data_IF_190240676272
#
_entry.id   IF_190240676272
#
_cell.length_a   1.000
_cell.length_b   1.000
_cell.length_c   1.000
_cell.angle_alpha   90.00
_cell.angle_beta   90.00
_cell.angle_gamma   90.00
#
_symmetry.space_group_name_H-M   'P 1'
#
loop_
_entity.id
_entity.type
_entity.pdbx_description
1 polymer ?
#
# COMPACT_ATOMS: atom_id res chain seq x y z
N UNK A 1 19.99 -79.01 21.33
CA UNK A 1 19.24 -77.78 22.10
C UNK A 1 19.54 -76.86 21.23
N UNK A 2 18.19 -75.70 20.99
CA UNK A 2 17.99 -74.70 20.10
C UNK A 2 18.55 -73.53 20.49
N UNK A 3 19.28 -73.07 19.48
CA UNK A 3 19.93 -71.59 19.90
C UNK A 3 19.28 -71.01 18.33
N UNK A 4 18.34 -69.74 18.53
CA UNK A 4 18.02 -68.79 17.72
C UNK A 4 19.24 -67.95 17.45
N UNK A 5 19.46 -67.26 16.25
CA UNK A 5 20.29 -66.27 15.73
C UNK A 5 18.89 -64.68 15.67
N UNK A 6 18.65 -63.68 16.46
CA UNK A 6 17.98 -62.85 16.37
C UNK A 6 18.33 -61.98 14.96
N UNK A 7 17.37 -61.62 14.18
CA UNK A 7 17.99 -61.01 12.60
C UNK A 7 17.56 -59.34 13.29
N UNK A 8 18.20 -58.79 13.20
CA UNK A 8 17.67 -57.14 14.27
C UNK A 8 17.90 -56.08 12.58
N UNK A 9 16.76 -55.79 12.16
CA UNK A 9 16.42 -54.99 10.26
C UNK A 9 17.11 -53.57 11.08
N UNK A 10 18.26 -53.33 11.06
CA UNK A 10 18.16 -51.83 11.38
C UNK A 10 17.27 -50.69 10.17
N UNK A 11 16.36 -50.27 10.35
CA UNK A 11 15.52 -49.33 9.42
C UNK A 11 15.99 -47.77 9.16
N UNK A 12 16.99 -48.06 8.15
CA UNK A 12 17.46 -46.07 8.06
C UNK A 12 16.06 -45.86 7.44
N UNK A 13 15.98 -44.67 8.45
CA UNK A 13 14.92 -43.40 7.86
C UNK A 13 15.58 -42.75 7.22
N UNK A 14 15.24 -42.51 6.16
CA UNK A 14 16.35 -41.43 5.06
C UNK A 14 15.07 -39.92 5.56
N UNK A 15 15.71 -39.34 6.29
CA UNK A 15 14.74 -37.69 5.87
C UNK A 15 15.05 -36.83 4.81
N UNK A 16 14.28 -36.75 3.86
CA UNK A 16 14.58 -35.61 3.09
C UNK A 16 15.38 -34.56 3.71
N UNK A 17 16.73 -33.98 3.27
CA UNK A 17 16.80 -32.80 3.41
C UNK A 17 16.08 -31.46 2.48
N UNK A 18 15.96 -30.75 3.51
CA UNK A 18 15.34 -29.36 2.85
C UNK A 18 16.57 -28.53 2.34
N UNK A 19 16.27 -28.32 1.14
CA UNK A 19 17.82 -27.70 0.45
C UNK A 19 16.68 -26.39 1.09
N UNK A 20 18.13 -25.82 1.75
CA UNK A 20 17.67 -24.24 2.11
C UNK A 20 17.91 -23.54 0.85
N UNK A 21 17.15 -22.88 0.22
CA UNK A 21 17.25 -21.82 -0.65
C UNK A 21 17.73 -20.69 0.07
N UNK A 22 19.71 -20.88 -0.80
CA UNK A 22 20.47 -19.55 -0.58
C UNK A 22 19.72 -18.41 -0.51
N UNK A 23 19.75 -17.28 0.21
CA UNK A 23 19.12 -15.97 -0.17
C UNK A 23 20.17 -15.60 -1.40
N UNK A 24 19.47 -14.67 -2.10
CA UNK A 24 19.73 -13.70 -3.42
C UNK A 24 20.95 -12.69 -2.91
N UNK A 25 22.11 -12.83 -3.85
CA UNK A 25 23.16 -12.10 -3.10
C UNK A 25 22.83 -10.41 -3.41
N UNK A 26 23.39 -10.39 -2.31
CA UNK A 26 23.11 -8.41 -1.96
C UNK A 26 22.57 -7.57 -2.98
N UNK A 27 23.73 -7.56 -4.26
CA UNK A 27 23.67 -6.67 -5.33
C UNK A 27 22.26 -6.63 -6.23
N UNK A 28 21.82 -8.19 -6.05
CA UNK A 28 20.37 -8.22 -6.61
C UNK A 28 19.46 -8.02 -6.17
N UNK A 29 19.59 -8.07 -4.92
CA UNK A 29 18.47 -7.48 -3.89
C UNK A 29 18.23 -5.80 -3.76
N UNK A 30 19.77 -5.25 -3.98
CA UNK A 30 19.82 -3.78 -4.12
C UNK A 30 19.09 -3.33 -5.56
N UNK A 31 19.20 -4.45 -7.28
CA UNK A 31 18.92 -3.96 -8.10
C UNK A 31 17.42 -4.17 -7.86
N UNK A 32 16.77 -5.34 -7.50
CA UNK A 32 15.12 -4.99 -7.13
C UNK A 32 14.38 -4.20 -6.24
N UNK A 33 15.14 -3.23 -5.15
CA UNK A 33 14.89 -2.54 -4.35
C UNK A 33 14.73 -0.82 -5.41
N UNK A 34 15.56 -0.82 -6.16
CA UNK A 34 16.19 0.14 -7.46
C UNK A 34 14.98 0.35 -8.12
N UNK A 35 14.31 -0.66 -8.94
CA UNK A 35 14.00 -1.34 -9.75
C UNK A 35 12.27 -0.88 -9.41
N UNK A 36 12.02 -1.54 -8.09
CA UNK A 36 10.71 -1.39 -7.56
C UNK A 36 10.61 0.47 -7.26
N UNK A 37 11.64 1.20 -7.00
CA UNK A 37 11.77 2.39 -6.78
C UNK A 37 11.68 3.19 -8.30
N UNK A 38 12.44 2.61 -9.40
CA UNK A 38 12.38 3.43 -10.24
C UNK A 38 10.65 3.23 -10.82
N UNK A 39 10.41 2.15 -11.01
CA UNK A 39 8.51 1.96 -11.59
C UNK A 39 8.01 2.63 -10.91
N UNK A 40 8.11 2.53 -9.34
CA UNK A 40 6.80 3.75 -8.33
C UNK A 40 7.18 5.18 -9.15
N UNK A 41 8.44 5.71 -9.16
CA UNK A 41 8.72 6.70 -9.23
C UNK A 41 8.24 7.31 -10.91
N UNK A 42 8.26 6.56 -11.99
CA UNK A 42 7.44 6.59 -12.89
C UNK A 42 6.10 6.86 -13.33
N UNK A 43 5.30 5.61 -12.67
CA UNK A 43 3.96 5.38 -12.54
C UNK A 43 3.51 6.51 -11.63
N UNK A 44 4.29 7.62 -10.42
CA UNK A 44 3.96 8.27 -9.51
C UNK A 44 3.89 9.72 -10.30
N UNK A 45 5.04 9.62 -11.02
CA UNK A 45 5.10 10.93 -11.85
C UNK A 45 4.25 11.19 -13.06
N UNK A 46 3.40 10.25 -13.70
CA UNK A 46 2.09 9.66 -14.76
C UNK A 46 1.22 9.90 -13.51
N UNK A 47 0.82 9.21 -12.28
CA UNK A 47 -0.61 9.80 -11.79
C UNK A 47 -0.61 10.57 -11.46
N UNK A 48 0.30 11.40 -11.10
CA UNK A 48 0.35 13.23 -10.13
C UNK A 48 0.23 14.13 -11.75
N UNK A 49 0.81 13.75 -12.68
CA UNK A 49 0.19 14.31 -14.26
C UNK A 49 -1.51 14.11 -14.33
N UNK A 50 -1.98 13.32 -13.88
CA UNK A 50 -3.25 12.61 -14.47
C UNK A 50 -4.58 13.16 -13.11
N UNK A 51 -3.63 13.13 -12.06
CA UNK A 51 -4.08 14.22 -11.02
C UNK A 51 -4.59 15.13 -10.72
N UNK A 52 -3.31 15.15 -11.07
CA UNK A 52 -3.22 17.35 -10.49
C UNK A 52 -3.98 18.39 -10.84
N UNK A 53 -3.60 19.40 -10.16
CA UNK A 53 -4.25 20.80 -11.05
C UNK A 53 -4.25 21.11 -12.46
N UNK A 54 -3.14 20.85 -13.04
CA UNK A 54 -2.53 20.89 -14.03
C UNK A 54 -4.00 20.54 -15.38
N UNK A 55 -4.06 19.34 -15.02
CA UNK A 55 -5.30 18.35 -15.89
C UNK A 55 -6.44 19.09 -15.62
N UNK A 56 -6.90 19.23 -14.23
CA UNK A 56 -7.98 20.53 -13.50
C UNK A 56 -7.52 21.72 -14.82
N UNK A 57 -6.51 22.78 -14.40
CA UNK A 57 -7.04 23.68 -15.78
C UNK A 57 -6.68 23.37 -17.28
N UNK A 58 -6.16 22.15 -17.39
CA UNK A 58 -6.40 21.33 -19.34
C UNK A 58 -7.73 21.40 -19.60
N UNK A 59 -8.80 20.21 -18.49
CA UNK A 59 -10.04 20.23 -18.56
C UNK A 59 -10.71 21.70 -18.52
N UNK A 60 -10.65 22.39 -17.93
CA UNK A 60 -11.34 23.26 -17.52
C UNK A 60 -10.86 24.33 -18.53
N UNK A 61 -9.93 24.45 -19.27
CA UNK A 61 -9.70 24.88 -20.46
C UNK A 61 -10.64 24.57 -22.25
N UNK A 62 -10.63 22.77 -21.82
CA UNK A 62 -11.45 22.23 -22.82
C UNK A 62 -12.88 22.15 -22.76
N UNK A 63 -13.42 22.56 -21.70
CA UNK A 63 -14.78 22.45 -20.71
C UNK A 63 -15.17 24.19 -20.71
N UNK A 64 -14.70 25.21 -20.62
CA UNK A 64 -14.61 26.20 -20.92
C UNK A 64 -15.50 27.14 -22.27
N UNK A 65 -16.07 26.79 -22.65
CA UNK A 65 -16.97 27.42 -23.85
C UNK A 65 -17.99 27.52 -23.18
N UNK A 66 -18.62 27.89 -21.83
CA UNK A 66 -20.31 28.55 -21.46
C UNK A 66 -20.13 29.04 -20.27
N UNK A 67 -20.65 30.20 -20.72
CA UNK A 67 -21.53 31.44 -19.23
C UNK A 67 -20.50 31.57 -18.20
N UNK A 68 -20.88 32.73 -17.78
CA UNK A 68 -20.11 33.48 -16.32
C UNK A 68 -21.91 33.73 -15.40
N UNK A 69 -21.58 34.29 -14.07
CA UNK A 69 -21.90 34.66 -13.12
C UNK A 69 -22.80 34.19 -12.37
N UNK A 70 -22.51 35.36 -10.85
CA UNK A 70 -23.48 35.15 -9.84
C UNK A 70 -22.63 35.13 -8.51
N UNK A 71 -22.06 36.27 -8.28
CA UNK A 71 -21.93 36.36 -6.72
C UNK A 71 -23.03 36.91 -5.91
N UNK A 72 -23.07 35.94 -4.49
CA UNK A 72 -23.21 37.47 -3.42
C UNK A 72 -23.66 36.08 -1.95
N UNK A 73 -23.36 36.76 -1.03
CA UNK A 73 -22.51 36.48 0.22
C UNK A 73 -23.27 36.44 1.03
N UNK A 74 -22.96 35.76 2.68
CA UNK A 74 -22.92 36.26 3.63
C UNK A 74 -24.37 35.05 4.94
N UNK A 75 -24.37 34.12 5.45
CA UNK A 75 -23.75 34.97 7.30
C UNK A 75 -23.36 33.65 7.98
N UNK A 76 -22.68 34.14 8.92
CA UNK A 76 -22.77 33.46 10.36
C UNK A 76 -22.77 31.89 11.20
N UNK A 77 -22.77 31.38 12.04
CA UNK A 77 -21.29 31.64 12.99
C UNK A 77 -21.47 30.33 14.16
N UNK A 78 -20.33 30.05 14.17
CA UNK A 78 -20.47 28.77 15.46
C UNK A 78 -18.76 28.05 15.74
N UNK A 79 -18.15 29.11 15.83
CA UNK A 79 -16.78 28.84 16.31
C UNK A 79 -17.01 28.57 17.56
N UNK A 80 -16.44 26.96 17.49
CA UNK A 80 -15.43 26.78 18.78
C UNK A 80 -14.05 27.21 18.98
N UNK A 81 -13.27 27.46 19.99
CA UNK A 81 -11.86 28.04 19.69
C UNK A 81 -11.14 27.34 19.25
N UNK A 82 -10.20 27.72 18.25
CA UNK A 82 -9.23 27.07 17.59
C UNK A 82 -8.48 26.34 18.57
N UNK A 83 -8.58 24.85 18.30
CA UNK A 83 -7.71 23.79 18.66
C UNK A 83 -6.09 24.78 17.90
N UNK A 84 -5.07 25.05 19.24
CA UNK A 84 -4.13 25.75 18.35
C UNK A 84 -3.61 24.79 17.06
N UNK A 85 -3.58 25.92 16.12
CA UNK A 85 -3.27 25.61 14.75
C UNK A 85 -1.43 25.27 14.76
N UNK A 86 -1.55 24.05 15.04
CA UNK A 86 0.03 23.82 14.64
C UNK A 86 0.35 24.02 13.11
N UNK A 87 1.10 24.65 13.25
CA UNK A 87 1.66 25.06 12.11
C UNK A 87 2.85 24.66 11.30
N UNK A 88 2.25 23.41 10.78
CA UNK A 88 3.16 22.02 10.21
C UNK A 88 3.95 22.52 8.89
N UNK A 89 4.74 22.42 9.45
CA UNK A 89 5.90 23.38 8.19
C UNK A 89 6.20 22.19 6.81
N UNK A 90 4.49 20.84 7.06
CA UNK A 90 4.43 20.21 5.71
C UNK A 90 3.40 19.10 6.34
N UNK A 91 3.31 18.38 4.76
CA UNK A 91 2.62 17.11 5.66
C UNK A 91 2.69 15.89 5.29
N UNK A 92 2.90 14.74 5.83
CA UNK A 92 3.16 13.38 5.70
C UNK A 92 2.22 12.31 5.42
N UNK A 93 2.08 11.75 4.33
CA UNK A 93 1.07 10.70 4.31
C UNK A 93 1.62 9.40 4.30
N UNK A 94 1.48 8.80 5.70
CA UNK A 94 1.78 7.65 5.94
C UNK A 94 0.66 6.62 4.84
N UNK A 95 0.57 5.68 4.90
CA UNK A 95 0.06 4.48 3.69
C UNK A 95 0.68 2.84 4.19
N UNK A 96 -0.29 2.53 4.16
CA UNK A 96 -0.07 0.91 4.58
C UNK A 96 -0.34 -0.23 3.47
N UNK A 97 0.44 -0.96 3.10
CA UNK A 97 -0.21 -1.96 2.05
C UNK A 97 -0.21 -3.40 2.84
N UNK A 98 -1.15 -3.98 2.55
CA UNK A 98 -1.32 -5.57 3.20
C UNK A 98 -0.31 -5.81 2.93
N UNK A 99 -0.16 -7.47 3.91
CA UNK A 99 0.96 -8.30 3.62
C UNK A 99 0.72 -9.57 4.56
N UNK A 100 1.98 -9.81 5.37
CA UNK A 100 1.22 -10.69 6.50
C UNK A 100 0.70 -10.50 7.86
N UNK A 101 0.20 -9.19 7.62
CA UNK A 101 -0.70 -8.34 8.91
C UNK A 101 -0.28 -8.86 10.43
N UNK A 102 1.46 -9.27 9.95
CA UNK A 102 2.37 -9.88 11.11
C UNK A 102 2.39 -8.57 12.09
N UNK A 103 2.37 -6.78 11.45
CA UNK A 103 2.22 -5.72 12.53
C UNK A 103 1.47 -4.97 12.60
N UNK A 104 -0.25 -5.37 12.21
CA UNK A 104 -1.09 -4.94 12.28
C UNK A 104 -1.91 -3.71 13.49
N UNK A 105 -1.59 -4.57 14.49
CA UNK A 105 -1.84 -4.08 15.50
C UNK A 105 -0.98 -2.87 16.25
N UNK A 106 0.09 -3.39 16.23
CA UNK A 106 1.05 -3.09 16.36
C UNK A 106 0.97 -1.19 15.66
N UNK A 107 0.94 -1.43 14.01
CA UNK A 107 0.70 -0.12 13.64
C UNK A 107 -0.38 0.64 13.94
N UNK A 108 -1.72 0.00 14.01
CA UNK A 108 -2.42 0.51 14.67
C UNK A 108 -2.98 1.37 15.97
N UNK A 109 -1.78 0.68 17.19
CA UNK A 109 -1.98 1.40 18.37
C UNK A 109 -1.02 2.26 18.05
N UNK A 110 -0.21 2.09 17.46
CA UNK A 110 0.80 3.77 17.35
C UNK A 110 0.15 4.93 16.71
N UNK A 111 -0.28 4.33 15.78
CA UNK A 111 -1.25 6.08 14.44
C UNK A 111 -2.59 6.27 16.10
N UNK A 112 -2.86 5.23 16.83
CA UNK A 112 -3.44 5.64 18.04
C UNK A 112 -2.92 6.71 19.07
N UNK A 113 -1.59 5.89 19.19
CA UNK A 113 -1.35 6.64 20.74
C UNK A 113 -1.10 8.67 19.64
N UNK A 114 -0.70 8.27 18.43
CA UNK A 114 -0.21 10.16 18.20
C UNK A 114 -1.15 10.39 17.74
N UNK A 115 -2.30 10.11 17.75
CA UNK A 115 -3.48 10.88 16.81
C UNK A 115 -3.53 10.84 15.59
N UNK A 116 -2.61 10.12 14.53
CA UNK A 116 -2.41 10.35 13.22
C UNK A 116 -3.56 9.06 12.36
N UNK A 117 -3.68 10.07 11.49
CA UNK A 117 -4.58 9.22 10.29
C UNK A 117 -3.99 8.75 9.11
N UNK A 118 -3.77 7.74 9.00
CA UNK A 118 -2.96 7.05 7.45
C UNK A 118 -4.24 6.22 6.91
N UNK A 119 -3.50 6.13 5.10
CA UNK A 119 -4.72 5.56 4.29
C UNK A 119 -3.70 3.98 4.00
N UNK A 120 -4.49 3.27 3.81
CA UNK A 120 -4.04 1.63 4.12
C UNK A 120 -4.98 1.13 2.14
N UNK A 121 -4.26 0.26 1.94
CA UNK A 121 -4.48 -0.44 0.56
C UNK A 121 -4.91 -1.81 0.79
N UNK A 122 -6.00 -2.43 0.36
CA UNK A 122 -6.28 -3.92 0.74
C UNK A 122 -6.15 -4.33 -0.44
N UNK A 123 -5.12 -5.71 -0.39
CA UNK A 123 -5.64 -7.08 -0.93
C UNK A 123 -5.71 -7.94 0.10
N UNK A 124 -6.34 -9.21 -0.51
CA UNK A 124 -6.89 -10.36 0.32
C UNK A 124 -5.52 -11.12 0.59
N UNK A 125 -4.34 -11.33 1.11
CA UNK A 125 -3.49 -11.73 1.14
C UNK A 125 -3.58 -12.79 2.11
N UNK A 126 -2.38 -13.83 2.63
CA UNK A 126 -2.31 -14.71 3.23
C UNK A 126 -1.69 -13.95 4.55
N UNK A 127 -2.50 -14.29 5.82
CA UNK A 127 -1.51 -13.70 7.52
C UNK A 127 -1.09 -14.54 8.02
N UNK A 128 -0.30 -14.11 8.78
CA UNK A 128 0.30 -14.86 9.37
C UNK A 128 -0.21 -16.09 10.86
N UNK A 129 -2.15 -15.70 10.64
CA UNK A 129 -2.82 -16.53 11.48
C UNK A 129 -3.13 -17.84 10.67
N UNK A 130 -2.99 -17.66 9.30
CA UNK A 130 -3.49 -19.19 8.48
C UNK A 130 -4.48 -18.38 7.46
N UNK A 131 -5.14 -17.22 8.13
CA UNK A 131 -6.31 -16.20 7.41
C UNK A 131 -6.11 -16.01 6.30
N UNK A 132 -6.97 -14.97 5.73
CA UNK A 132 -6.33 -14.04 5.07
C UNK A 132 -6.72 -12.70 5.35
N UNK A 133 -6.12 -11.40 5.20
CA UNK A 133 -6.26 -10.03 5.10
C UNK A 133 -7.61 -9.69 5.65
N UNK A 134 -8.61 -10.14 4.49
CA UNK A 134 -10.50 -9.48 4.22
C UNK A 134 -10.99 -10.72 4.32
N UNK A 135 -10.54 -11.72 5.39
CA UNK A 135 -11.45 -13.05 6.02
C UNK A 135 -12.08 -12.28 6.85
N UNK A 136 -13.37 -12.76 7.57
CA UNK A 136 -14.42 -12.76 8.94
C UNK A 136 -13.71 -12.13 9.88
N UNK A 137 -12.24 -13.05 10.32
CA UNK A 137 -11.85 -12.75 11.37
C UNK A 137 -11.20 -11.22 11.65
N UNK A 138 -10.92 -10.88 10.28
CA UNK A 138 -10.76 -9.14 10.08
C UNK A 138 -11.65 -8.03 10.29
N UNK A 139 -13.00 -8.58 9.91
CA UNK A 139 -13.59 -7.47 10.27
C UNK A 139 -13.91 -6.75 11.57
N UNK A 140 -13.42 -6.61 12.63
CA UNK A 140 -12.94 -6.03 13.92
C UNK A 140 -11.80 -5.24 13.75
N UNK A 141 -10.80 -5.26 13.14
CA UNK A 141 -10.02 -4.69 12.96
C UNK A 141 -9.93 -3.47 11.93
N UNK A 142 -10.70 -4.01 10.97
CA UNK A 142 -10.98 -2.73 9.78
C UNK A 142 -12.14 -1.88 10.15
N UNK A 143 -13.38 -2.60 10.93
CA UNK A 143 -14.56 -1.51 11.21
C UNK A 143 -13.58 -0.57 12.15
N UNK A 144 -12.67 -0.72 13.06
CA UNK A 144 -12.04 0.22 13.72
C UNK A 144 -11.21 0.89 13.19
N UNK A 145 -10.39 0.66 11.56
CA UNK A 145 -9.69 1.31 11.07
C UNK A 145 -10.65 2.67 10.27
N UNK A 146 -11.87 2.11 9.93
CA UNK A 146 -13.07 3.42 9.80
C UNK A 146 -13.54 3.96 10.57
N UNK A 147 -13.40 3.98 11.98
CA UNK A 147 -14.10 4.27 12.91
C UNK A 147 -13.06 5.79 13.36
N UNK A 148 -11.83 5.45 13.31
CA UNK A 148 -10.64 5.97 14.01
C UNK A 148 -10.71 6.83 12.45
N UNK A 149 -11.44 7.25 11.34
CA UNK A 149 -11.28 7.83 10.07
C UNK A 149 -9.82 8.13 9.03
N UNK A 150 -9.49 6.71 8.86
CA UNK A 150 -8.31 6.39 7.95
C UNK A 150 -9.14 6.30 6.26
N UNK A 151 -8.19 6.56 5.74
CA UNK A 151 -8.41 6.43 3.98
C UNK A 151 -8.21 5.22 3.83
N UNK A 152 -9.16 4.50 2.99
CA UNK A 152 -9.08 2.91 2.52
C UNK A 152 -9.42 2.71 1.09
N UNK A 153 -8.07 2.73 0.25
CA UNK A 153 -7.82 1.87 -1.05
C UNK A 153 -7.80 0.61 -1.49
N UNK A 154 -7.75 0.39 -2.79
CA UNK A 154 -7.54 -1.10 -3.03
C UNK A 154 -6.39 -1.41 -3.47
N UNK A 155 -5.77 -2.63 -3.12
CA UNK A 155 -4.19 -3.21 -3.65
C UNK A 155 -4.72 -4.12 -4.73
N UNK A 156 -5.75 -4.45 -5.34
CA UNK A 156 -6.27 -5.38 -5.90
C UNK A 156 -6.65 -6.73 -4.73
N UNK A 157 -7.64 -7.42 -5.55
CA UNK A 157 -7.92 -8.35 -4.45
C UNK A 157 -6.90 -9.32 -4.82
N UNK A 158 -6.31 -9.85 -5.51
CA UNK A 158 -5.77 -11.28 -5.49
C UNK A 158 -3.81 -11.11 -5.57
N UNK A 159 -3.61 -9.58 -5.35
CA UNK A 159 -2.22 -8.68 -5.34
C UNK A 159 -1.64 -8.77 -7.12
N UNK A 160 -2.53 -8.29 -7.59
CA UNK A 160 -2.55 -8.54 -9.44
C UNK A 160 -1.07 -7.41 -9.49
N UNK A 161 0.39 -8.40 -9.73
CA UNK A 161 1.31 -7.44 -9.93
C UNK A 161 1.66 -7.47 -11.38
N UNK A 162 1.36 -6.14 -12.22
CA UNK A 162 1.47 -5.76 -13.82
C UNK A 162 3.29 -6.61 -14.19
N UNK A 163 3.09 -7.39 -15.53
CA UNK A 163 4.32 -7.45 -15.92
C UNK A 163 4.42 -6.68 -17.14
N UNK A 164 3.88 -6.55 -18.40
CA UNK A 164 3.88 -5.75 -19.21
C UNK A 164 2.41 -5.20 -19.81
N UNK A 165 2.46 -4.47 -20.84
CA UNK A 165 1.30 -4.37 -21.59
C UNK A 165 1.11 -5.77 -22.95
N UNK A 166 -0.05 -6.26 -23.06
CA UNK A 166 -0.59 -7.47 -23.88
C UNK A 166 -1.03 -7.17 -24.87
N UNK A 167 -1.39 -8.18 -26.11
CA UNK A 167 -1.95 -7.36 -27.02
C UNK A 167 -3.67 -6.99 -26.74
N UNK A 168 -3.76 -6.85 -27.90
CA UNK A 168 -5.68 -6.53 -28.01
C UNK A 168 -5.93 -5.57 -26.78
N UNK A 169 -4.91 -4.18 -26.09
CA UNK A 169 -5.73 -3.48 -25.31
C UNK A 169 -5.11 -4.30 -23.41
N UNK A 170 -4.78 -5.72 -23.92
CA UNK A 170 -4.98 -6.40 -22.52
C UNK A 170 -3.23 -5.77 -21.83
N UNK A 171 -3.38 -6.17 -20.45
CA UNK A 171 -1.95 -6.38 -19.95
C UNK A 171 -1.50 -7.65 -19.88
N UNK A 172 -0.24 -8.46 -19.10
CA UNK A 172 -0.17 -9.89 -18.74
C UNK A 172 0.12 -8.99 -17.14
N UNK A 173 -0.33 -9.75 -16.13
CA UNK A 173 0.04 -9.88 -14.92
C UNK A 173 0.48 -11.19 -14.26
N UNK A 174 1.09 -11.28 -12.98
CA UNK A 174 1.52 -12.21 -12.23
C UNK A 174 0.63 -12.14 -10.60
N UNK A 175 -1.00 -12.14 -10.31
CA UNK A 175 -1.40 -12.56 -9.39
C UNK A 175 -0.52 -13.25 -8.01
N UNK A 176 -0.37 -12.76 -7.10
CA UNK A 176 0.01 -13.51 -5.29
C UNK A 176 -0.76 -14.56 -4.97
N UNK A 177 -1.82 -14.33 -5.59
CA UNK A 177 -3.00 -15.16 -4.66
C UNK A 177 -4.23 -15.65 -5.85
N UNK A 178 -5.28 -16.32 -5.39
CA UNK A 178 -6.41 -16.46 -5.77
C UNK A 178 -6.06 -18.04 -6.61
N UNK A 179 -7.15 -18.31 -7.53
CA UNK A 179 -6.66 -19.58 -8.55
C UNK A 179 -5.19 -19.64 -9.58
N UNK A 180 -5.11 -18.36 -10.08
CA UNK A 180 -3.90 -17.98 -10.83
C UNK A 180 -2.51 -17.31 -10.14
N UNK A 181 -2.40 -17.75 -8.84
CA UNK A 181 -1.45 -17.36 -8.02
C UNK A 181 -0.10 -18.15 -8.96
N UNK A 182 1.11 -16.96 -8.91
CA UNK A 182 1.84 -17.35 -9.56
C UNK A 182 2.17 -17.50 -10.94
N UNK A 183 1.30 -17.60 -11.56
CA UNK A 183 1.04 -17.52 -12.92
C UNK A 183 1.14 -16.30 -13.88
N UNK A 184 1.64 -16.14 -15.11
CA UNK A 184 1.41 -15.36 -15.78
C UNK A 184 0.12 -15.13 -16.85
N UNK A 185 -0.82 -14.13 -16.26
CA UNK A 185 -2.41 -14.50 -17.16
C UNK A 185 -2.51 -12.84 -17.73
N UNK A 186 -3.06 -13.42 -18.56
CA UNK A 186 -3.44 -11.64 -19.77
C UNK A 186 -4.75 -11.07 -18.82
N UNK A 187 -5.31 -9.97 -18.71
CA UNK A 187 -6.61 -9.26 -18.45
C UNK A 187 -6.75 -8.22 -18.90
N UNK A 188 -8.09 -8.24 -19.30
CA UNK A 188 -9.04 -7.18 -19.88
C UNK A 188 -8.62 -5.89 -18.66
N UNK A 189 -9.03 -4.49 -19.34
CA UNK A 189 -9.53 -3.60 -18.71
C UNK A 189 -10.41 -3.68 -17.73
N UNK A 190 -11.89 -4.37 -17.73
CA UNK A 190 -13.15 -4.98 -17.21
C UNK A 190 -12.34 -6.07 -16.02
N UNK A 191 -11.75 -6.93 -16.39
CA UNK A 191 -11.11 -7.43 -15.63
C UNK A 191 -10.06 -7.13 -14.73
N UNK A 192 -9.50 -6.20 -14.90
CA UNK A 192 -8.47 -5.56 -14.02
C UNK A 192 -9.27 -4.36 -13.10
N UNK A 193 -10.36 -3.89 -13.59
CA UNK A 193 -11.15 -3.31 -12.61
C UNK A 193 -11.84 -4.10 -11.89
N UNK A 194 -12.78 -5.39 -12.17
CA UNK A 194 -13.12 -6.30 -11.23
C UNK A 194 -12.01 -6.52 -9.95
N UNK A 195 -10.72 -6.71 -10.32
CA UNK A 195 -9.55 -7.40 -8.92
C UNK A 195 -10.01 -5.99 -8.47
N UNK A 196 -9.66 -4.81 -8.89
CA UNK A 196 -9.91 -3.75 -7.41
C UNK A 196 -11.14 -3.70 -6.62
N UNK A 197 -12.40 -3.85 -7.52
CA UNK A 197 -13.96 -3.59 -7.10
C UNK A 197 -14.03 -4.97 -6.32
N UNK A 198 -13.77 -6.32 -6.46
CA UNK A 198 -13.85 -7.16 -5.23
C UNK A 198 -12.90 -6.80 -4.01
N UNK A 199 -12.18 -6.00 -3.58
CA UNK A 199 -11.88 -5.36 -2.42
C UNK A 199 -12.65 -4.49 -2.08
N UNK A 200 -13.30 -3.74 -2.63
CA UNK A 200 -14.51 -3.14 -1.99
C UNK A 200 -15.81 -3.61 -1.65
N UNK A 201 -16.39 -4.55 -2.73
CA UNK A 201 -17.35 -5.62 -2.36
C UNK A 201 -16.77 -6.30 -1.13
N UNK A 202 -16.04 -6.97 -0.71
CA UNK A 202 -15.64 -7.54 0.32
C UNK A 202 -15.14 -6.89 1.56
N UNK A 203 -14.66 -5.70 1.57
CA UNK A 203 -14.69 -4.41 2.59
C UNK A 203 -15.96 -4.17 2.67
N UNK A 204 -17.03 -3.96 2.02
CA UNK A 204 -18.42 -3.88 2.34
C UNK A 204 -19.02 -4.80 3.34
N UNK A 205 -18.68 -6.18 2.99
CA UNK A 205 -19.29 -7.15 3.66
C UNK A 205 -18.82 -7.51 5.33
N UNK A 206 -17.56 -6.85 5.08
CA UNK A 206 -16.55 -7.01 6.72
C UNK A 206 -17.25 -5.53 7.67
N UNK A 207 -17.54 -4.29 6.65
CA UNK A 207 -17.70 -2.66 7.48
C UNK A 207 -18.72 -2.28 7.10
N UNK A 208 -19.45 -3.06 6.07
CA UNK A 208 -20.78 -1.86 6.29
C UNK A 208 -20.03 -0.72 5.04
N UNK A 209 -19.02 -0.07 4.68
CA UNK A 209 -18.82 0.99 4.23
C UNK A 209 -17.71 0.44 2.89
N UNK A 210 -18.23 1.64 1.73
CA UNK A 210 -17.73 1.50 0.45
C UNK A 210 -15.59 2.22 0.80
N UNK A 211 -15.03 1.74 -0.12
CA UNK A 211 -13.72 1.78 -0.46
C UNK A 211 -13.38 3.35 -0.66
N UNK A 212 -12.67 4.25 -0.14
CA UNK A 212 -11.97 5.75 -1.22
C UNK A 212 -11.89 4.63 -2.75
N UNK A 213 -12.09 5.93 -3.40
CA UNK A 213 -12.03 5.77 -4.98
C UNK A 213 -10.25 5.90 -5.18
N UNK A 214 -9.20 5.14 -4.66
CA UNK A 214 -7.71 5.34 -4.66
C UNK A 214 -7.26 3.98 -4.78
N UNK A 215 -6.80 3.55 -5.65
CA UNK A 215 -5.92 1.90 -5.78
C UNK A 215 -4.71 2.13 -6.23
N UNK A 216 -3.85 0.98 -5.37
CA UNK A 216 -2.13 1.46 -5.38
C UNK A 216 -2.10 0.04 -5.97
N UNK A 217 -0.91 0.11 -7.55
CA UNK A 217 -0.36 -0.95 -8.08
C UNK A 217 0.40 -2.07 -7.11
N UNK A 218 0.07 -3.29 -7.09
CA UNK A 218 1.29 -4.54 -6.27
C UNK A 218 2.72 -3.97 -6.96
N UNK A 219 3.18 -4.06 -6.18
CA UNK A 219 4.58 -3.77 -6.38
C UNK A 219 5.12 -2.25 -7.05
N UNK A 220 3.96 -1.27 -7.36
CA UNK A 220 4.59 -0.27 -7.43
C UNK A 220 4.98 -0.05 -9.42
N UNK A 221 4.58 -1.48 -9.72
CA UNK A 221 4.83 -1.42 -11.51
C UNK A 221 3.26 -1.05 -12.27
N UNK A 222 3.70 -0.31 -13.27
CA UNK A 222 2.32 0.22 -13.95
C UNK A 222 2.54 0.55 -15.45
N UNK A 223 1.90 0.75 -15.77
CA UNK A 223 1.90 1.19 -17.54
C UNK A 223 1.10 2.35 -17.59
N UNK A 224 1.27 3.51 -18.91
CA UNK A 224 -0.06 4.42 -18.92
C UNK A 224 -1.36 3.37 -19.46
N UNK A 225 -1.41 2.54 -20.42
CA UNK A 225 -2.90 1.13 -20.26
C UNK A 225 -3.34 1.06 -18.99
N UNK A 226 -2.66 0.42 -17.97
CA UNK A 226 -2.81 0.01 -16.54
C UNK A 226 -3.75 1.37 -15.87
N UNK A 227 -2.71 2.74 -15.63
CA UNK A 227 -3.51 3.64 -14.99
C UNK A 227 -4.75 4.03 -15.64
N UNK A 228 -4.65 4.17 -16.93
CA UNK A 228 -6.22 4.54 -17.65
C UNK A 228 -7.25 3.48 -17.87
N UNK A 229 -6.77 1.77 -17.06
CA UNK A 229 -7.65 0.85 -16.87
C UNK A 229 -8.48 1.35 -15.44
N UNK A 230 -7.57 1.67 -14.76
CA UNK A 230 -7.81 1.86 -13.19
C UNK A 230 -8.84 3.24 -12.63
N UNK A 231 -8.62 4.12 -14.23
CA UNK A 231 -9.20 5.14 -14.37
C UNK A 231 -10.35 5.61 -14.77
N UNK A 232 -10.46 4.24 -16.01
CA UNK A 232 -12.21 4.03 -16.15
C UNK A 232 -13.09 3.23 -15.20
N UNK A 233 -12.69 2.92 -14.56
CA UNK A 233 -13.31 2.56 -13.28
C UNK A 233 -13.47 3.68 -12.63
N UNK A 234 -13.14 4.08 -12.36
CA UNK A 234 -13.38 5.24 -10.97
C UNK A 234 -12.43 5.18 -10.06
N UNK A 235 -11.37 4.39 -10.60
CA UNK A 235 -10.16 4.83 -9.05
C UNK A 235 -8.84 6.04 -9.67
N UNK A 236 -8.49 6.18 -8.91
CA UNK A 236 -7.09 6.94 -8.55
C UNK A 236 -5.72 6.24 -8.60
N UNK A 237 -4.85 5.71 -9.05
CA UNK A 237 -3.99 5.54 -8.89
C UNK A 237 -2.92 6.32 -8.11
N UNK A 238 -1.80 5.37 -6.92
CA UNK A 238 -1.31 5.96 -5.87
C UNK A 238 -0.25 5.26 -5.49
N UNK A 239 1.08 5.75 -5.90
CA UNK A 239 2.03 4.79 -5.39
C UNK A 239 2.72 6.11 -4.31
N UNK A 240 4.30 6.09 -4.10
CA UNK A 240 4.91 6.62 -2.88
C UNK A 240 5.84 7.28 -3.71
N UNK A 241 6.64 8.46 -3.10
CA UNK A 241 7.30 9.36 -3.17
C UNK A 241 8.90 9.25 -3.68
N UNK A 242 9.81 9.16 -3.87
CA UNK A 242 11.20 8.67 -4.02
C UNK A 242 11.60 8.71 -2.54
N UNK A 243 10.91 9.61 -1.44
CA UNK A 243 11.66 9.44 -0.01
C UNK A 243 10.74 8.43 0.35
N UNK A 244 10.01 8.18 0.25
CA UNK A 244 8.66 7.72 0.97
C UNK A 244 8.37 5.69 1.13
N UNK A 245 9.61 5.48 0.01
CA UNK A 245 10.16 3.72 0.24
C UNK A 245 10.51 3.44 1.66
N UNK A 246 9.91 2.80 2.86
CA UNK A 246 10.47 2.53 3.67
C UNK A 246 11.73 1.30 3.86
N UNK A 247 11.40 0.69 2.67
CA UNK A 247 12.45 -0.40 2.41
C UNK A 247 12.10 -1.98 3.58
N UNK A 248 11.15 -1.83 3.86
CA UNK A 248 10.56 -2.68 5.25
C UNK A 248 10.20 -4.01 4.17
N UNK A 249 10.07 -3.95 2.94
CA UNK A 249 10.46 -5.48 1.79
C UNK A 249 11.82 -5.92 1.84
N UNK A 250 13.21 -4.98 1.86
CA UNK A 250 14.32 -5.13 2.04
C UNK A 250 14.86 -6.39 2.71
N UNK A 251 15.94 -7.21 2.45
CA UNK A 251 16.86 -7.88 3.17
C UNK A 251 17.28 -7.14 4.74
N UNK A 252 17.27 -7.84 6.07
CA UNK A 252 17.29 -6.60 7.53
C UNK A 252 18.81 -7.00 7.47
N UNK A 253 19.67 -7.78 6.64
CA UNK A 253 21.31 -8.00 6.67
C UNK A 253 21.80 -7.00 5.73
N UNK A 254 21.08 -6.35 4.74
CA UNK A 254 21.59 -5.40 3.30
C UNK A 254 21.64 -4.20 3.88
N UNK A 255 19.94 -4.04 4.59
CA UNK A 255 19.29 -3.05 4.91
C UNK A 255 18.93 -3.27 6.84
N UNK A 256 19.21 -2.70 7.48
CA UNK A 256 19.45 -3.07 9.15
C UNK A 256 18.19 -1.58 9.03
N UNK A 257 17.25 -2.09 9.88
CA UNK A 257 16.56 -0.81 10.49
C UNK A 257 16.91 0.35 10.85
N UNK A 258 18.12 0.46 11.78
CA UNK A 258 18.18 1.71 12.10
C UNK A 258 19.22 2.54 10.76
N UNK A 259 19.83 1.91 9.70
CA UNK A 259 19.61 2.01 8.42
C UNK A 259 18.78 3.16 7.53
N UNK A 260 17.60 2.31 7.12
CA UNK A 260 16.64 2.48 7.12
C UNK A 260 15.96 3.58 7.61
N UNK A 261 15.67 3.83 8.71
CA UNK A 261 15.08 5.09 9.55
C UNK A 261 16.31 6.26 9.45
N UNK A 262 17.42 6.17 9.89
CA UNK A 262 18.07 7.14 9.53
C UNK A 262 17.59 7.83 8.16
N UNK A 263 17.70 6.70 7.19
CA UNK A 263 17.59 7.66 6.12
C UNK A 263 16.35 8.27 5.47
N UNK A 264 15.26 7.60 6.56
CA UNK A 264 13.83 8.40 5.99
C UNK A 264 13.34 9.58 6.70
N UNK A 265 14.12 9.25 7.77
CA UNK A 265 14.59 10.89 8.65
C UNK A 265 15.10 11.76 8.38
N UNK A 266 15.97 11.56 7.25
CA UNK A 266 17.00 12.46 6.44
C UNK A 266 16.27 12.97 5.57
N UNK A 267 15.67 12.20 5.00
CA UNK A 267 15.10 12.60 3.64
C UNK A 267 13.54 12.93 3.53
N UNK A 268 12.91 12.70 4.11
CA UNK A 268 11.70 12.77 3.93
C UNK A 268 11.04 14.36 4.19
N UNK A 269 10.24 15.07 3.91
CA UNK A 269 9.69 16.36 3.54
C UNK A 269 8.12 16.51 3.35
N UNK A 270 7.59 17.35 4.01
CA UNK A 270 6.32 17.91 3.76
C UNK A 270 5.60 17.31 2.01
N UNK A 271 4.65 16.51 1.85
CA UNK A 271 4.15 16.43 0.34
C UNK A 271 4.58 14.94 -0.13
N UNK A 272 5.52 13.94 1.18
CA UNK A 272 5.78 12.27 0.53
C UNK A 272 4.62 12.06 1.39
N UNK A 273 4.28 10.34 0.19
CA UNK A 273 3.90 9.75 0.09
C UNK A 273 4.55 8.65 0.58
N UNK A 274 4.40 8.05 2.28
CA UNK A 274 5.36 6.93 2.73
C UNK A 274 4.49 5.36 2.47
N UNK A 275 5.56 4.24 1.60
CA UNK A 275 5.29 3.04 1.78
C UNK A 275 5.51 2.55 2.50
N UNK A 276 4.46 1.68 3.60
CA UNK A 276 5.00 0.35 4.81
C UNK A 276 3.78 -0.61 4.32
N UNK A 277 4.68 -2.04 4.65
CA UNK A 277 3.41 -2.55 4.38
C UNK A 277 2.87 -3.30 6.04
N UNK A 278 1.98 -4.03 6.42
CA UNK A 278 1.47 -4.37 7.44
C UNK A 278 2.16 -5.46 7.86
N UNK A 279 3.53 -5.55 7.41
CA UNK A 279 4.32 -6.60 7.97
C UNK A 279 4.62 -7.27 6.32
N UNK A 280 5.83 -7.78 6.32
CA UNK A 280 6.58 -8.74 5.38
C UNK A 280 7.29 -9.85 5.36
N UNK A 281 6.80 -10.93 4.97
CA UNK A 281 7.02 -12.45 5.30
C UNK A 281 8.72 -12.69 4.71
N UNK A 282 9.24 -12.03 3.48
CA UNK A 282 10.58 -12.19 4.04
C UNK A 282 11.84 -11.06 4.34
N UNK A 283 10.94 -10.59 5.11
CA UNK A 283 11.73 -9.66 6.40
C UNK A 283 12.04 -10.30 7.50
N UNK A 284 13.57 -10.71 7.90
CA UNK A 284 13.37 -11.29 9.42
C UNK A 284 13.59 -10.45 10.62
N UNK A 285 14.20 -9.03 10.60
CA UNK A 285 14.01 -8.25 11.68
C UNK A 285 12.30 -7.23 11.54
N UNK A 286 11.80 -7.46 12.15
CA UNK A 286 10.21 -6.78 11.83
C UNK A 286 10.93 -5.07 11.64
N UNK A 287 9.96 -4.32 10.70
CA UNK A 287 10.29 -2.89 10.66
C UNK A 287 9.52 -1.77 11.75
N UNK A 288 8.16 -2.47 11.50
CA UNK A 288 7.72 -1.29 12.13
C UNK A 288 7.63 -1.37 13.92
N UNK A 289 7.97 -2.27 14.89
CA UNK A 289 8.59 -2.80 16.14
C UNK A 289 10.19 -1.56 16.21
N UNK A 290 11.03 -1.56 15.11
CA UNK A 290 11.87 -0.96 15.86
C UNK A 290 11.59 0.46 15.23
N UNK A 291 10.70 0.67 13.26
CA UNK A 291 11.26 1.98 12.87
C UNK A 291 10.17 2.98 13.42
N UNK A 292 8.71 2.29 13.23
CA UNK A 292 7.34 3.15 13.09
C UNK A 292 7.62 4.39 14.09
N UNK A 293 7.72 4.20 15.49
CA UNK A 293 7.44 5.04 16.72
C UNK A 293 8.49 5.84 16.35
N UNK A 294 10.15 5.39 16.34
CA UNK A 294 10.70 6.81 15.93
C UNK A 294 10.80 7.44 14.90
N UNK A 295 10.17 7.14 13.54
CA UNK A 295 10.03 8.06 12.55
C UNK A 295 9.37 8.81 12.66
N UNK A 296 7.87 8.58 13.36
CA UNK A 296 6.65 9.35 13.45
C UNK A 296 7.24 10.50 14.30
N UNK A 297 7.73 10.03 15.46
CA UNK A 297 8.36 11.29 17.01
C UNK A 297 8.92 11.84 16.30
N UNK A 298 10.46 11.49 15.52
CA UNK A 298 11.52 12.10 14.61
C UNK A 298 10.98 12.93 13.62
N UNK A 299 9.70 13.03 12.83
CA UNK A 299 8.84 13.75 12.09
C UNK A 299 8.09 14.77 12.46
N UNK A 300 7.65 14.68 13.83
CA UNK A 300 7.06 15.64 14.57
C UNK A 300 7.84 16.41 15.11
N UNK A 301 9.45 16.34 15.47
CA UNK A 301 10.25 17.05 15.84
C UNK A 301 10.79 17.75 14.85
N UNK A 302 10.65 18.03 13.30
CA UNK A 302 10.50 18.60 12.40
C UNK A 302 9.38 19.28 12.04
N UNK A 303 8.63 19.34 13.01
CA UNK A 303 7.31 20.24 12.85
C UNK A 303 6.49 19.60 11.83
N UNK A 304 6.77 18.34 11.11
CA UNK A 304 5.89 17.77 9.83
C UNK A 304 4.68 16.94 10.60
N UNK A 305 3.01 17.47 10.19
CA UNK A 305 1.74 16.78 10.35
C UNK A 305 1.77 15.57 9.74
N UNK A 306 0.88 15.31 10.09
CA UNK A 306 -0.15 13.36 9.08
C UNK A 306 -0.88 14.02 8.44
N UNK A 307 -1.43 13.50 7.78
CA UNK A 307 -2.86 13.14 6.91
C UNK A 307 -3.15 12.12 6.10
N UNK A 308 -4.57 11.64 5.99
CA UNK A 308 -5.10 10.85 4.39
C UNK A 308 -4.32 11.36 3.32
N UNK A 309 -4.50 10.27 2.53
CA UNK A 309 -5.10 10.91 0.78
C UNK A 309 -5.85 11.75 0.69
N UNK A 310 -6.79 12.11 1.24
CA UNK A 310 -8.25 12.66 1.43
C UNK A 310 -7.15 14.00 1.08
N UNK A 311 -6.94 14.40 2.05
CA UNK A 311 -6.00 15.66 2.33
C UNK A 311 -5.09 16.26 1.15
N UNK A 312 -4.64 14.74 0.46
CA UNK A 312 -3.73 15.25 -0.18
C UNK A 312 -3.84 15.74 -1.62
N UNK A 313 -3.37 17.27 -1.72
CA UNK A 313 -3.52 18.04 -3.03
C UNK A 313 -3.47 17.24 -4.32
N UNK A 314 -3.25 16.62 -4.97
CA UNK A 314 -3.27 15.44 -6.29
C UNK A 314 -4.24 14.72 -5.89
N UNK A 315 -4.73 14.36 -5.01
CA UNK A 315 -6.25 13.54 -4.83
C UNK A 315 -7.46 13.79 -4.49
N UNK A 316 -7.45 14.76 -4.10
CA UNK A 316 -8.69 15.54 -3.24
C UNK A 316 -9.84 15.69 -4.02
N UNK A 317 -10.16 15.88 -5.39
CA UNK A 317 -10.61 15.84 -6.61
C UNK A 317 -11.11 14.09 -6.65
N UNK A 318 -10.61 13.18 -5.97
CA UNK A 318 -11.68 11.94 -6.19
C UNK A 318 -13.01 11.63 -5.18
N UNK A 319 -12.27 12.33 -3.95
CA UNK A 319 -12.93 12.60 -2.88
C UNK A 319 -13.89 13.28 -2.49
N UNK A 320 -14.41 14.32 -3.31
CA UNK A 320 -15.46 15.59 -3.75
C UNK A 320 -17.12 14.80 -4.25
N UNK A 321 -16.86 13.65 -4.26
CA UNK A 321 -18.04 13.37 -4.76
C UNK A 321 -19.36 13.27 -3.93
#
# INVERSE_FOLDING_TARGET
>A
MKTAAALTLLALAVTPAVRAVEPAPAKAVNDEARDVNAAARAANAQARERNGPAQRAAEARAAGGAAAAGANAANAANAAAPAKSAFCKGTIYLTFDTGSQSQAELIADTLNRHKIKATFFLANEKTVRGDYSLDPSWSAYWKARVAEGHAIGSHTFDHVVYAKDGADGKIVVKPGFGDSAGQQTSLSGKQYCEQIQRVDQRFVELTGKHLDPIWRAPAGRTSPRLLEMGQSCGYAHVGWTPAGFSGDELSSSAYPNDVLLKKSLRDLKGGDIILIHMGIWSRKDPWAPANLEPLISGLEKKDLCFATLREHPDYLSKFKR
#
